data_IF_064760737858
#
_entry.id   IF_064760737858
#
_cell.length_a   1.000
_cell.length_b   1.000
_cell.length_c   1.000
_cell.angle_alpha   90.00
_cell.angle_beta   90.00
_cell.angle_gamma   90.00
#
_symmetry.space_group_name_H-M   'P 1'
#
loop_
_entity.id
_entity.type
_entity.pdbx_description
1 polymer ?
#
# COMPACT_ATOMS: atom_id res chain seq x y z
N UNK A 1 18.31 -34.26 23.08
CA UNK A 1 16.67 -34.25 23.36
C UNK A 1 15.88 -33.34 23.81
N UNK A 2 16.45 -32.92 25.25
CA UNK A 2 15.94 -32.28 25.70
C UNK A 2 15.64 -30.87 25.80
N UNK A 3 16.30 -30.09 24.89
CA UNK A 3 15.68 -29.04 24.29
C UNK A 3 14.84 -28.65 23.37
N UNK A 4 14.28 -29.62 22.52
CA UNK A 4 13.44 -30.16 21.67
C UNK A 4 12.65 -30.01 22.44
N UNK A 5 12.40 -30.67 23.68
CA UNK A 5 10.99 -31.06 24.08
C UNK A 5 10.19 -29.75 25.25
N UNK A 6 11.23 -28.92 25.38
CA UNK A 6 11.42 -27.76 26.06
C UNK A 6 10.66 -26.66 25.40
N UNK A 7 11.38 -26.70 23.79
CA UNK A 7 10.97 -25.76 22.79
C UNK A 7 9.12 -25.87 22.37
N UNK A 8 9.10 -27.28 22.43
CA UNK A 8 7.65 -27.80 21.56
C UNK A 8 6.41 -27.45 23.02
N UNK A 9 6.96 -27.70 24.22
CA UNK A 9 6.28 -27.46 25.07
C UNK A 9 5.84 -25.68 25.09
N UNK A 10 6.86 -25.02 24.99
CA UNK A 10 6.86 -23.12 25.07
C UNK A 10 5.68 -23.23 23.53
N UNK A 11 5.95 -23.76 22.68
CA UNK A 11 5.44 -23.45 21.13
C UNK A 11 3.67 -23.31 21.75
N UNK A 12 3.64 -24.36 21.81
CA UNK A 12 2.20 -25.03 22.38
C UNK A 12 1.29 -24.55 23.47
N UNK A 13 2.32 -23.29 24.46
CA UNK A 13 1.41 -22.82 25.75
C UNK A 13 1.67 -21.19 24.41
N UNK A 14 2.33 -20.85 24.33
CA UNK A 14 2.26 -19.50 22.93
C UNK A 14 0.75 -19.42 22.42
N UNK A 15 0.51 -20.90 21.39
CA UNK A 15 -0.52 -20.89 20.57
C UNK A 15 -1.83 -21.00 21.29
N UNK A 16 -1.89 -21.46 22.91
CA UNK A 16 -3.13 -21.88 23.39
C UNK A 16 -3.67 -20.63 24.19
N UNK A 17 -2.93 -19.42 24.28
CA UNK A 17 -2.71 -17.69 24.75
C UNK A 17 -3.26 -16.96 23.65
N UNK A 18 -2.75 -16.72 22.65
CA UNK A 18 -3.28 -15.96 21.45
C UNK A 18 -4.48 -16.80 20.73
N UNK A 19 -5.90 -15.77 21.00
CA UNK A 19 -6.66 -15.54 20.10
C UNK A 19 -6.32 -15.00 18.75
N UNK A 20 -6.38 -16.17 17.75
CA UNK A 20 -5.81 -15.54 16.32
C UNK A 20 -6.68 -16.67 15.42
N UNK A 21 -7.10 -16.36 14.51
CA UNK A 21 -7.48 -16.63 12.80
C UNK A 21 -6.28 -17.28 12.37
N UNK A 22 -5.09 -16.91 12.63
CA UNK A 22 -3.98 -17.73 11.88
C UNK A 22 -3.37 -19.06 12.71
N UNK A 23 -2.83 -19.78 11.68
CA UNK A 23 -2.65 -21.17 11.74
C UNK A 23 -1.49 -21.04 12.53
N UNK A 24 -0.82 -22.57 13.01
CA UNK A 24 0.30 -22.31 13.43
C UNK A 24 1.80 -22.24 12.64
N UNK A 25 1.01 -22.68 11.19
CA UNK A 25 2.66 -22.61 10.52
C UNK A 25 2.67 -21.13 9.82
N UNK A 26 1.64 -20.23 9.48
CA UNK A 26 1.87 -18.67 9.67
C UNK A 26 2.18 -18.17 10.77
N UNK A 27 2.24 -18.44 11.86
CA UNK A 27 2.53 -17.79 13.42
C UNK A 27 3.98 -18.38 13.11
N UNK A 28 4.37 -19.30 12.93
CA UNK A 28 5.49 -20.18 12.57
C UNK A 28 6.28 -18.47 11.21
N UNK A 29 5.93 -18.81 10.29
CA UNK A 29 6.63 -17.68 9.11
C UNK A 29 6.30 -16.04 9.39
N UNK A 30 5.15 -15.97 10.16
CA UNK A 30 5.95 -14.51 10.29
C UNK A 30 6.84 -14.52 12.03
N UNK A 31 7.13 -15.27 12.86
CA UNK A 31 8.32 -15.09 13.73
C UNK A 31 9.61 -15.43 13.32
N UNK A 32 9.02 -16.03 12.13
CA UNK A 32 10.69 -16.23 11.17
C UNK A 32 10.79 -15.10 10.87
N UNK A 33 9.89 -13.84 9.68
CA UNK A 33 10.21 -12.66 9.60
C UNK A 33 10.60 -11.89 10.57
N UNK A 34 10.02 -11.88 11.83
CA UNK A 34 10.28 -10.69 12.63
C UNK A 34 11.59 -10.90 13.47
N UNK A 35 12.56 -12.03 13.33
CA UNK A 35 14.02 -12.31 13.43
C UNK A 35 14.98 -11.70 12.43
N UNK A 36 14.30 -11.34 11.11
CA UNK A 36 15.21 -10.71 10.27
C UNK A 36 15.15 -9.07 10.14
N UNK A 37 13.95 -8.65 11.03
CA UNK A 37 14.17 -6.94 11.81
C UNK A 37 14.77 -6.60 12.65
N UNK A 38 15.79 -6.22 11.87
CA UNK A 38 16.70 -4.96 12.71
C UNK A 38 15.75 -4.09 13.65
N UNK A 39 15.81 -4.07 14.97
CA UNK A 39 14.76 -3.71 16.00
C UNK A 39 15.20 -1.93 15.80
N UNK A 40 16.50 -1.54 15.41
CA UNK A 40 16.53 -0.28 14.92
C UNK A 40 16.11 0.61 13.75
N UNK A 41 15.93 -0.48 12.90
CA UNK A 41 15.31 -0.12 11.62
C UNK A 41 13.80 0.09 12.10
N UNK A 42 13.38 -0.19 12.88
CA UNK A 42 11.69 -0.29 13.20
C UNK A 42 11.18 0.63 14.09
N UNK A 43 10.22 1.19 13.52
CA UNK A 43 9.52 2.63 14.37
C UNK A 43 8.01 1.59 14.78
N UNK A 44 7.73 2.45 16.01
CA UNK A 44 6.19 2.13 16.54
C UNK A 44 5.82 3.22 16.98
N UNK A 45 4.28 3.16 16.68
CA UNK A 45 3.31 4.09 16.25
C UNK A 45 2.30 3.81 16.90
N UNK A 46 1.26 4.54 17.97
CA UNK A 46 0.11 4.46 18.91
C UNK A 46 -0.63 4.96 18.13
N UNK A 47 -1.91 4.57 17.57
CA UNK A 47 -2.92 4.85 17.43
C UNK A 47 -3.67 6.09 18.67
N UNK A 48 -3.58 7.41 18.71
CA UNK A 48 -4.11 7.90 19.51
C UNK A 48 -5.53 8.36 19.52
N UNK A 49 -6.33 9.13 20.57
CA UNK A 49 -7.54 9.46 20.12
C UNK A 49 -7.74 10.91 19.38
N UNK A 50 -6.48 11.72 18.98
CA UNK A 50 -6.51 12.26 18.02
C UNK A 50 -6.78 12.26 16.28
N UNK A 51 -6.29 10.54 15.95
CA UNK A 51 -6.51 9.71 14.84
C UNK A 51 -7.92 9.28 15.14
N UNK A 52 -9.14 9.63 15.85
CA UNK A 52 -9.86 9.18 15.85
C UNK A 52 -11.37 9.93 16.06
N UNK A 53 -12.22 9.61 15.64
CA UNK A 53 -13.79 10.84 15.47
C UNK A 53 -14.78 9.63 16.38
N UNK A 54 -15.32 10.15 17.60
CA UNK A 54 -16.65 9.79 17.84
C UNK A 54 -17.93 9.94 16.79
N UNK A 55 -18.43 8.93 16.47
CA UNK A 55 -19.96 9.51 15.60
C UNK A 55 -21.02 8.69 16.28
N UNK A 56 -21.82 9.60 16.43
CA UNK A 56 -23.70 8.67 16.70
C UNK A 56 -24.17 8.03 15.99
N UNK A 57 -24.18 6.84 15.16
CA UNK A 57 -25.04 6.72 14.25
C UNK A 57 -26.66 5.92 14.87
N UNK A 58 -26.98 6.77 14.06
CA UNK A 58 -28.66 5.92 14.21
C UNK A 58 -28.78 4.44 14.50
N UNK A 59 -29.20 3.91 15.36
CA UNK A 59 -29.70 2.64 15.49
C UNK A 59 -28.32 1.68 16.35
N UNK A 60 -27.41 2.22 16.24
CA UNK A 60 -26.03 1.72 16.44
C UNK A 60 -25.16 1.78 18.04
N UNK A 61 -25.92 3.78 18.06
CA UNK A 61 -25.36 4.52 19.37
C UNK A 61 -24.01 4.73 18.74
N UNK A 62 -23.40 5.53 19.58
CA UNK A 62 -21.97 5.82 19.73
C UNK A 62 -21.06 4.89 19.17
N UNK A 63 -19.84 5.34 17.64
CA UNK A 63 -18.89 4.37 17.59
C UNK A 63 -17.97 5.44 17.44
N UNK A 64 -16.33 4.61 17.56
CA UNK A 64 -15.15 5.04 17.15
C UNK A 64 -15.09 5.13 15.90
N UNK A 65 -14.57 5.78 15.10
CA UNK A 65 -14.19 5.87 13.78
C UNK A 65 -12.85 6.10 13.83
N UNK A 66 -11.89 6.10 12.54
CA UNK A 66 -10.68 6.11 12.48
C UNK A 66 -10.86 7.82 11.48
N UNK A 67 -10.22 8.60 12.04
CA UNK A 67 -10.17 9.75 11.11
C UNK A 67 -9.05 9.75 9.41
N UNK A 68 -9.85 9.33 8.35
CA UNK A 68 -9.28 8.95 7.48
C UNK A 68 -7.98 10.19 7.09
N UNK A 69 -8.41 11.26 7.42
CA UNK A 69 -7.28 13.04 7.41
C UNK A 69 -6.09 12.68 7.63
N UNK A 70 -6.38 12.95 9.37
CA UNK A 70 -5.30 12.87 10.43
C UNK A 70 -4.43 11.16 10.24
N UNK A 71 -5.05 9.78 9.85
CA UNK A 71 -4.35 8.85 9.52
C UNK A 71 -3.69 8.86 8.32
N UNK A 72 -3.77 9.57 6.79
CA UNK A 72 -3.23 9.80 5.64
C UNK A 72 -2.00 11.07 5.96
N UNK A 73 -2.46 11.84 6.61
CA UNK A 73 -0.86 12.46 6.87
C UNK A 73 -0.35 11.18 8.08
N UNK A 74 -0.44 11.08 8.87
CA UNK A 74 0.38 10.17 9.94
C UNK A 74 1.03 8.98 8.77
N UNK A 75 0.09 8.50 7.66
CA UNK A 75 0.88 7.15 7.02
C UNK A 75 1.91 8.09 6.18
N UNK A 76 1.44 9.11 5.50
CA UNK A 76 2.66 9.39 4.34
C UNK A 76 3.71 10.44 5.10
N UNK A 77 3.68 10.66 6.39
CA UNK A 77 5.12 11.21 6.71
C UNK A 77 5.56 9.98 7.40
N UNK A 78 4.95 8.50 7.85
CA UNK A 78 5.98 7.32 8.34
C UNK A 78 6.18 6.27 7.38
N UNK A 79 5.55 6.07 6.29
CA UNK A 79 5.78 5.19 5.20
C UNK A 79 6.00 5.55 3.91
N UNK A 80 6.40 6.73 3.90
CA UNK A 80 6.79 7.93 2.45
C UNK A 80 8.49 6.94 1.93
N UNK A 81 8.87 6.59 1.13
CA UNK A 81 10.12 5.60 0.51
C UNK A 81 10.67 7.73 -0.08
N UNK A 82 11.62 7.56 0.28
CA UNK A 82 12.80 8.60 0.27
C UNK A 82 13.16 8.45 -0.99
N UNK A 83 13.31 7.53 -1.30
CA UNK A 83 14.26 7.04 -3.00
C UNK A 83 12.15 8.22 -3.75
N UNK A 84 11.34 7.62 -3.94
CA UNK A 84 10.09 7.90 -4.51
C UNK A 84 10.14 9.26 -4.68
N UNK A 85 10.30 9.56 -3.18
CA UNK A 85 10.01 11.66 -3.17
C UNK A 85 11.36 11.67 -3.71
N UNK A 86 12.26 11.96 -3.79
CA UNK A 86 13.80 12.14 -4.59
C UNK A 86 13.70 12.14 -6.03
N UNK A 87 13.14 11.12 -6.45
CA UNK A 87 12.85 10.98 -7.91
C UNK A 87 11.45 12.16 -8.45
N UNK A 88 11.20 12.43 -7.74
CA UNK A 88 10.04 13.23 -8.26
C UNK A 88 9.13 13.29 -9.40
N UNK A 89 8.77 11.50 -10.07
CA UNK A 89 8.09 11.44 -11.21
C UNK A 89 6.64 12.12 -11.14
N UNK A 90 5.96 12.62 -11.63
CA UNK A 90 4.73 13.11 -11.75
C UNK A 90 3.69 12.06 -12.34
N UNK A 91 2.70 12.03 -11.45
CA UNK A 91 1.94 10.75 -12.01
C UNK A 91 0.74 11.19 -12.24
N UNK A 92 -0.08 10.43 -13.22
CA UNK A 92 -1.64 10.40 -13.92
C UNK A 92 -2.48 8.89 -13.24
N UNK A 93 -3.62 9.05 -12.60
CA UNK A 93 -4.32 7.93 -12.82
C UNK A 93 -5.48 7.89 -13.06
N UNK A 94 -5.89 6.33 -14.20
CA UNK A 94 -7.14 6.76 -14.57
C UNK A 94 -7.55 4.89 -14.32
N UNK A 95 -8.56 5.28 -14.00
CA UNK A 95 -9.48 4.36 -13.91
C UNK A 95 -10.20 3.60 -14.93
N UNK A 96 -9.75 2.02 -15.67
CA UNK A 96 -10.81 1.74 -16.66
C UNK A 96 -12.06 0.99 -16.17
N UNK A 97 -11.66 1.19 -15.18
CA UNK A 97 -13.17 -0.19 -14.40
C UNK A 97 -14.52 0.07 -14.00
N UNK A 98 -15.01 -0.32 -13.65
CA UNK A 98 -16.31 0.05 -13.32
C UNK A 98 -16.52 0.38 -11.53
N UNK A 99 -15.42 0.13 -10.89
CA UNK A 99 -15.11 0.24 -9.24
C UNK A 99 -15.24 1.39 -9.79
N UNK A 100 -16.20 2.29 -8.66
CA UNK A 100 -16.21 3.81 -8.62
C UNK A 100 -15.30 4.23 -7.27
N UNK A 101 -14.24 5.38 -7.74
CA UNK A 101 -13.69 5.98 -6.16
C UNK A 101 -11.77 4.90 -6.57
N UNK A 102 -11.57 4.43 -7.29
CA UNK A 102 -10.39 3.30 -7.41
C UNK A 102 -9.34 3.94 -7.77
N UNK A 103 -9.28 4.95 -8.62
CA UNK A 103 -8.34 5.73 -8.81
C UNK A 103 -8.05 6.76 -7.81
N UNK A 104 -8.94 6.99 -6.93
CA UNK A 104 -8.79 8.13 -5.57
C UNK A 104 -7.91 7.24 -4.75
N UNK A 105 -8.29 6.08 -4.55
CA UNK A 105 -7.65 5.28 -3.07
C UNK A 105 -6.36 4.71 -3.87
N UNK A 106 -6.33 4.52 -4.97
CA UNK A 106 -5.11 4.11 -5.07
C UNK A 106 -3.81 5.92 -5.45
N UNK A 107 -4.74 7.07 -5.55
CA UNK A 107 -3.74 7.67 -5.30
C UNK A 107 -3.48 8.44 -3.90
N UNK A 108 -4.36 7.74 -3.01
CA UNK A 108 -4.47 8.14 -1.87
C UNK A 108 -3.09 7.18 -1.06
N UNK A 109 -3.06 5.84 -1.56
CA UNK A 109 -1.97 5.28 -1.55
C UNK A 109 -0.05 5.62 -2.09
N UNK A 110 -0.36 5.78 -3.53
CA UNK A 110 0.72 6.51 -4.03
C UNK A 110 1.00 7.84 -3.20
N UNK A 111 0.51 8.61 -2.90
CA UNK A 111 0.54 10.36 -2.34
C UNK A 111 1.27 9.48 -0.97
N UNK A 112 1.11 8.63 -0.24
CA UNK A 112 1.27 8.13 1.35
C UNK A 112 2.47 7.22 0.88
N UNK A 113 2.99 7.27 -0.01
CA UNK A 113 4.63 5.99 -0.25
C UNK A 113 5.16 7.51 -0.78
N UNK A 114 4.73 8.52 -1.10
CA UNK A 114 5.38 10.21 -1.40
C UNK A 114 5.59 9.64 -2.92
N UNK A 115 4.71 9.71 -3.78
CA UNK A 115 4.47 10.01 -5.38
C UNK A 115 4.09 10.98 -5.41
N UNK A 116 4.09 11.82 -6.65
CA UNK A 116 3.36 13.23 -7.03
C UNK A 116 2.48 13.03 -7.98
N UNK A 117 1.28 12.77 -7.40
CA UNK A 117 0.14 12.31 -7.82
C UNK A 117 -0.63 13.61 -8.48
N UNK A 118 -0.78 14.00 -9.99
CA UNK A 118 -1.06 15.37 -10.55
C UNK A 118 -2.45 15.56 -11.02
N UNK A 119 -2.59 14.22 -11.60
CA UNK A 119 -3.89 14.32 -11.84
C UNK A 119 -4.71 12.50 -11.83
N UNK A 120 -6.19 12.52 -11.44
CA UNK A 120 -6.58 11.62 -10.95
C UNK A 120 -8.17 11.45 -12.08
N UNK A 121 -8.05 10.31 -13.02
CA UNK A 121 -9.45 10.40 -14.09
C UNK A 121 -9.84 9.05 -13.92
N UNK A 122 -10.73 9.26 -15.37
CA UNK A 122 -11.54 7.82 -15.76
C UNK A 122 -11.10 7.93 -17.04
N UNK A 123 -11.09 6.61 -17.53
CA UNK A 123 -10.48 6.17 -18.83
C UNK A 123 -12.30 5.84 -19.21
N UNK A 124 -12.49 6.08 -20.86
CA UNK A 124 -13.70 5.50 -21.34
C UNK A 124 -13.29 4.19 -21.89
N UNK A 125 -12.25 3.74 -22.44
CA UNK A 125 -11.93 2.85 -23.20
C UNK A 125 -11.47 1.55 -21.70
N UNK A 126 -12.40 0.45 -21.79
CA UNK A 126 -12.22 -0.57 -20.33
C UNK A 126 -10.68 -1.69 -20.80
N UNK A 127 -9.66 -1.62 -19.87
CA UNK A 127 -8.71 -2.18 -19.54
C UNK A 127 -8.88 -3.59 -18.38
N UNK A 128 -8.50 -4.68 -18.92
CA UNK A 128 -8.55 -5.68 -18.19
C UNK A 128 -7.61 -6.04 -17.63
N UNK A 129 -6.40 -5.30 -17.55
CA UNK A 129 -5.66 -5.30 -16.91
C UNK A 129 -4.40 -3.92 -16.56
N UNK A 130 -3.79 -4.18 -15.08
CA UNK A 130 -3.48 -3.14 -14.94
C UNK A 130 -2.02 -2.17 -15.40
N UNK A 131 -1.72 -1.42 -15.73
CA UNK A 131 -0.53 -1.50 -16.09
C UNK A 131 -0.09 0.45 -16.05
N UNK A 132 1.47 0.48 -15.86
CA UNK A 132 1.78 1.55 -15.87
C UNK A 132 2.64 2.02 -17.40
N UNK A 133 2.11 3.11 -17.89
CA UNK A 133 2.85 3.73 -18.83
C UNK A 133 4.00 4.70 -18.42
N UNK A 134 5.50 4.75 -19.15
CA UNK A 134 6.06 5.45 -18.83
C UNK A 134 6.50 6.84 -20.17
N UNK A 135 6.27 7.93 -19.74
CA UNK A 135 7.18 8.91 -20.82
C UNK A 135 8.66 9.36 -20.31
N UNK A 136 9.40 8.75 -19.75
CA UNK A 136 10.64 9.07 -19.26
C UNK A 136 11.76 8.32 -20.01
N UNK A 137 12.78 9.18 -20.29
CA UNK A 137 14.01 8.26 -20.64
C UNK A 137 14.52 7.07 -19.65
N UNK A 138 15.29 5.97 -20.25
CA UNK A 138 15.70 4.61 -19.30
C UNK A 138 15.17 4.32 -18.40
N UNK A 139 13.15 4.28 -18.24
CA UNK A 139 12.27 3.56 -17.27
C UNK A 139 13.54 2.68 -16.09
N UNK A 140 14.22 1.75 -16.60
CA UNK A 140 14.76 1.01 -16.05
C UNK A 140 15.82 1.54 -14.45
N UNK A 141 15.52 2.97 -14.84
CA UNK A 141 16.95 3.55 -13.71
C UNK A 141 16.10 4.22 -12.42
N UNK A 142 15.02 4.32 -12.82
CA UNK A 142 13.71 4.87 -11.63
C UNK A 142 13.48 3.18 -10.53
N UNK A 143 13.62 4.06 -9.64
CA UNK A 143 12.79 2.97 -8.07
C UNK A 143 11.62 3.11 -7.98
N UNK A 144 10.82 4.50 -8.23
CA UNK A 144 9.49 4.32 -8.50
C UNK A 144 8.48 3.58 -9.46
N UNK A 145 9.54 3.45 -10.56
CA UNK A 145 8.40 2.52 -11.88
C UNK A 145 8.51 0.96 -10.92
N UNK A 146 9.74 0.24 -10.60
CA UNK A 146 9.86 -0.66 -10.44
C UNK A 146 9.14 -0.81 -9.00
N UNK A 147 9.07 -0.12 -8.08
CA UNK A 147 8.16 -0.15 -6.91
C UNK A 147 6.40 -0.13 -7.02
N UNK A 148 6.08 0.80 -7.96
CA UNK A 148 4.74 0.68 -8.09
C UNK A 148 4.55 -0.29 -8.90
N UNK A 149 5.38 -0.95 -10.09
CA UNK A 149 4.79 -2.30 -10.95
C UNK A 149 4.54 -3.63 -9.99
N UNK A 150 5.62 -3.53 -8.58
CA UNK A 150 5.43 -4.31 -7.90
C UNK A 150 4.13 -4.67 -6.72
N UNK A 151 3.74 -3.26 -6.00
CA UNK A 151 3.20 -3.16 -5.50
C UNK A 151 1.53 -3.59 -5.70
N UNK A 152 1.69 -2.82 -7.22
CA UNK A 152 0.34 -3.18 -8.08
C UNK A 152 0.06 -4.42 -8.48
N UNK A 153 1.02 -5.19 -9.35
CA UNK A 153 1.32 -6.45 -9.43
C UNK A 153 1.15 -6.02 -11.05
N UNK A 154 1.68 -5.16 -11.44
CA UNK A 154 1.29 -4.76 -12.89
C UNK A 154 3.03 -4.31 -14.02
N UNK A 155 2.31 -4.53 -15.01
CA UNK A 155 3.82 -4.08 -16.24
C UNK A 155 3.90 -2.94 -16.40
N UNK A 156 5.44 -2.24 -17.13
CA UNK A 156 5.46 -1.15 -17.18
C UNK A 156 5.46 -1.55 -18.61
N UNK A 157 5.29 -0.45 -19.46
CA UNK A 157 5.01 -0.54 -21.03
C UNK A 157 5.53 1.08 -21.37
N UNK A 158 6.34 1.15 -22.36
CA UNK A 158 6.55 2.53 -23.10
C UNK A 158 5.19 3.43 -23.85
N UNK A 159 4.96 4.51 -23.04
CA UNK A 159 3.75 5.19 -23.63
C UNK A 159 4.28 6.09 -24.89
N UNK A 160 3.09 6.27 -25.67
CA UNK A 160 2.96 7.07 -27.01
C UNK A 160 3.74 8.69 -26.77
N UNK A 161 4.68 9.13 -27.24
CA UNK A 161 5.64 10.16 -27.00
C UNK A 161 4.48 11.19 -27.62
N UNK A 162 3.31 10.69 -28.58
CA UNK A 162 2.70 11.72 -28.91
C UNK A 162 1.71 12.25 -28.15
N UNK A 163 1.38 11.63 -27.08
CA UNK A 163 0.66 12.11 -26.01
C UNK A 163 1.38 13.01 -24.99
N UNK A 164 1.30 14.22 -25.32
CA UNK A 164 1.53 15.66 -24.70
C UNK A 164 0.92 15.19 -23.03
N UNK A 165 1.47 14.92 -22.82
CA UNK A 165 0.30 14.64 -21.20
C UNK A 165 2.10 15.45 -20.13
N UNK A 166 1.32 15.78 -19.07
CA UNK A 166 1.81 16.62 -18.04
C UNK A 166 2.45 15.47 -16.87
N UNK A 167 1.98 14.30 -17.10
CA UNK A 167 2.68 13.45 -16.42
C UNK A 167 3.73 12.55 -17.10
N UNK A 168 4.65 11.78 -16.26
CA UNK A 168 5.38 11.19 -16.83
C UNK A 168 5.69 10.42 -16.61
N UNK A 169 4.50 9.37 -16.22
CA UNK A 169 3.99 8.62 -15.46
C UNK A 169 2.60 8.33 -15.32
N UNK A 170 1.62 6.98 -16.39
CA UNK A 170 0.30 7.01 -16.20
C UNK A 170 -0.12 5.67 -15.74
N UNK A 171 -0.72 5.83 -14.89
CA UNK A 171 -1.26 4.50 -14.08
C UNK A 171 -2.37 4.23 -14.75
N UNK A 172 -2.72 2.92 -15.17
CA UNK A 172 -3.97 2.98 -15.67
C UNK A 172 -4.53 1.67 -15.13
N UNK A 173 -5.51 1.75 -14.12
CA UNK A 173 -6.39 0.64 -13.13
C UNK A 173 -7.02 -0.35 -14.17
N UNK A 174 -7.19 -1.42 -14.64
CA UNK A 174 -7.79 -2.39 -14.96
C UNK A 174 -8.59 -3.42 -14.23
N UNK A 175 -9.29 -4.68 -14.45
CA UNK A 175 -10.28 -5.21 -13.44
C UNK A 175 -9.62 -6.27 -13.30
N UNK A 176 -8.29 -6.80 -13.58
CA UNK A 176 -7.43 -7.80 -13.00
C UNK A 176 -6.87 -7.57 -11.39
N UNK A 177 -7.00 -6.73 -11.02
CA UNK A 177 -6.02 -6.50 -10.03
C UNK A 177 -7.48 -6.27 -8.76
N UNK A 178 -8.35 -7.08 -8.87
CA UNK A 178 -9.49 -7.60 -7.52
C UNK A 178 -9.21 -8.81 -6.95
#
# INVERSE_FOLDING_TARGET
MAQLASFEKTQNRFISICLTDFSPQEIFALLGGVRTINPQDSSFFEIKANLTLEQNLPQIGKVVTIDTDAFDLLASKNFSEDAIQNERLTIEILNSTKISGLALETALLIKNMGGEVIEVGNQSERKTETYIEVFVDKPENYYTLARFAQILNCTVVNGNSEDQLRAQIRIVLGDSNQ
#
